data_IF_022868205440
#
_entry.id   IF_022868205440
#
_cell.length_a   1.000
_cell.length_b   1.000
_cell.length_c   1.000
_cell.angle_alpha   90.00
_cell.angle_beta   90.00
_cell.angle_gamma   90.00
#
_symmetry.space_group_name_H-M   'P 1'
#
loop_
_entity.id
_entity.type
_entity.pdbx_description
1 polymer ?
#
# COMPACT_ATOMS: atom_id res chain seq x y z
N UNK A 1 -10.36 -22.21 1.42
CA UNK A 1 -11.07 -22.46 -0.22
C UNK A 1 -10.15 -21.42 -1.25
N UNK A 2 -9.27 -21.35 -1.54
CA UNK A 2 -8.66 -20.43 -2.56
C UNK A 2 -9.16 -19.89 -4.10
N UNK A 3 -9.53 -19.16 -4.21
CA UNK A 3 -10.27 -19.29 -5.79
C UNK A 3 -9.08 -19.57 -6.74
N UNK A 4 -10.02 -20.73 -7.07
CA UNK A 4 -8.81 -20.82 -8.68
C UNK A 4 -8.75 -20.31 -9.58
N UNK A 5 -7.57 -19.86 -10.22
CA UNK A 5 -7.71 -19.22 -11.73
C UNK A 5 -7.01 -17.56 -11.70
N UNK A 6 -6.79 -17.43 -10.05
CA UNK A 6 -5.90 -15.79 -10.09
C UNK A 6 -4.88 -15.89 -9.47
N UNK A 7 -3.02 -15.43 -10.12
CA UNK A 7 -2.28 -15.07 -9.96
C UNK A 7 -2.22 -14.56 -8.06
N UNK A 8 -1.47 -14.88 -7.71
CA UNK A 8 -0.90 -14.52 -6.36
C UNK A 8 -0.26 -13.39 -5.82
N UNK A 9 -0.15 -12.37 -5.24
CA UNK A 9 0.58 -11.13 -4.83
C UNK A 9 0.51 -10.80 -3.73
N UNK A 10 1.44 -11.28 -2.79
CA UNK A 10 1.58 -11.01 -1.40
C UNK A 10 2.60 -9.74 -1.11
N UNK A 11 1.93 -9.01 -0.19
CA UNK A 11 3.23 -7.94 0.48
C UNK A 11 2.36 -7.87 2.17
N UNK A 12 4.13 -7.70 2.28
CA UNK A 12 4.38 -8.04 3.97
C UNK A 12 5.11 -6.51 4.13
N UNK A 13 4.13 -5.33 5.17
CA UNK A 13 4.90 -4.33 5.42
C UNK A 13 5.73 -4.67 6.71
N UNK A 14 7.02 -4.16 6.62
CA UNK A 14 7.39 -4.14 8.24
C UNK A 14 7.67 -3.49 9.27
N UNK A 15 7.41 -4.15 10.44
CA UNK A 15 7.28 -3.25 11.27
C UNK A 15 7.79 -1.97 11.80
N UNK A 16 8.35 -1.73 11.53
CA UNK A 16 9.57 0.22 11.20
C UNK A 16 8.14 1.15 9.90
N UNK A 17 7.58 0.40 9.04
CA UNK A 17 6.98 0.81 8.08
C UNK A 17 7.93 1.59 7.33
N UNK A 18 8.81 1.50 6.61
CA UNK A 18 10.03 1.86 6.11
C UNK A 18 10.27 1.58 4.92
N UNK A 19 9.31 -0.13 4.62
CA UNK A 19 9.98 -0.88 3.48
C UNK A 19 8.69 -1.86 3.68
N UNK A 20 8.43 -2.86 2.61
CA UNK A 20 7.40 -4.20 2.56
C UNK A 20 8.59 -4.93 1.75
N UNK A 21 8.21 -6.35 1.89
CA UNK A 21 8.69 -7.30 1.38
C UNK A 21 7.43 -7.97 0.60
N UNK A 22 7.42 -7.27 -0.87
CA UNK A 22 6.62 -8.44 -1.68
C UNK A 22 6.79 -9.66 -2.15
N UNK A 23 6.05 -10.99 -2.17
CA UNK A 23 6.23 -12.18 -2.97
C UNK A 23 4.99 -11.90 -4.43
N UNK A 24 4.90 -12.33 -5.12
CA UNK A 24 4.47 -12.60 -6.62
C UNK A 24 4.88 -13.79 -7.59
N UNK A 25 3.27 -14.36 -7.96
CA UNK A 25 3.59 -15.10 -8.91
C UNK A 25 3.51 -14.90 -9.97
N UNK A 26 4.18 -15.04 -10.89
CA UNK A 26 4.39 -14.36 -12.11
C UNK A 26 4.15 -15.56 -13.20
N UNK A 27 3.19 -15.54 -14.33
CA UNK A 27 2.76 -16.50 -15.02
C UNK A 27 3.20 -16.00 -16.87
N UNK A 28 3.53 -16.99 -17.70
CA UNK A 28 3.78 -16.56 -18.83
C UNK A 28 4.51 -15.02 -19.12
N UNK A 29 5.82 -14.79 -18.69
CA UNK A 29 6.23 -13.35 -19.32
C UNK A 29 7.95 -13.66 -18.79
N UNK A 30 8.62 -13.01 -19.97
CA UNK A 30 9.90 -12.98 -19.51
C UNK A 30 11.01 -11.88 -19.05
N UNK A 31 10.10 -10.96 -18.66
CA UNK A 31 10.65 -9.56 -17.64
C UNK A 31 9.52 -9.50 -16.52
N UNK A 32 10.03 -8.53 -15.44
CA UNK A 32 9.33 -8.05 -14.38
C UNK A 32 10.09 -7.13 -14.49
N UNK A 33 9.21 -5.25 -13.79
CA UNK A 33 9.65 -4.19 -13.78
C UNK A 33 9.48 -3.96 -12.85
N UNK A 34 10.52 -3.40 -12.11
CA UNK A 34 9.97 -3.20 -10.86
C UNK A 34 9.95 -1.39 -10.75
N UNK A 35 8.26 -1.67 -10.93
CA UNK A 35 7.70 0.02 -11.34
C UNK A 35 6.32 0.04 -10.11
N UNK A 36 6.07 1.29 -9.73
CA UNK A 36 4.83 1.80 -8.91
C UNK A 36 3.80 2.72 -10.07
N UNK A 37 3.00 2.99 -9.70
CA UNK A 37 2.23 3.53 -10.40
C UNK A 37 2.24 5.22 -10.15
N UNK A 38 2.73 6.45 -10.54
CA UNK A 38 2.77 7.29 -10.27
C UNK A 38 0.99 8.17 -10.37
N UNK A 39 1.29 9.44 -9.50
CA UNK A 39 0.10 10.19 -9.80
C UNK A 39 -1.15 10.52 -11.29
N UNK A 40 -0.18 10.43 -12.83
CA UNK A 40 -0.76 10.66 -14.14
C UNK A 40 -0.48 9.22 -14.89
N UNK A 41 -0.54 7.95 -13.79
CA UNK A 41 -0.57 6.69 -14.17
C UNK A 41 0.75 6.32 -14.83
N UNK A 42 1.77 7.12 -14.36
CA UNK A 42 3.04 6.81 -15.04
C UNK A 42 3.96 6.08 -14.10
N UNK A 43 4.88 5.04 -14.93
CA UNK A 43 5.65 4.50 -14.14
C UNK A 43 6.99 4.72 -13.68
N UNK A 44 6.50 4.86 -11.99
CA UNK A 44 7.77 5.27 -11.04
C UNK A 44 8.60 4.31 -10.84
N UNK A 45 10.00 4.38 -11.30
CA UNK A 45 11.27 3.67 -10.65
C UNK A 45 11.10 3.22 -9.33
N UNK A 46 11.16 1.97 -9.03
CA UNK A 46 11.05 1.53 -7.74
C UNK A 46 12.13 0.76 -7.47
N UNK A 47 12.90 1.29 -6.23
CA UNK A 47 14.27 0.64 -5.84
C UNK A 47 13.90 -0.74 -5.23
N UNK A 48 14.12 -1.91 -5.85
CA UNK A 48 14.06 -3.27 -5.32
C UNK A 48 15.52 -3.85 -4.66
N UNK A 49 15.31 -4.00 -3.86
CA UNK A 49 16.34 -4.83 -3.10
C UNK A 49 16.14 -6.53 -2.97
N UNK A 50 17.06 -7.62 -2.35
CA UNK A 50 17.21 -8.93 -2.04
C UNK A 50 15.91 -9.30 -3.31
N UNK A 51 16.01 -9.06 -4.17
CA UNK A 51 15.64 -10.02 -5.42
C UNK A 51 15.53 -11.23 -5.32
N UNK A 52 14.72 -12.01 -5.45
CA UNK A 52 15.45 -13.50 -5.79
C UNK A 52 13.97 -13.98 -6.49
N UNK A 53 14.43 -14.79 -7.65
CA UNK A 53 13.89 -15.35 -8.68
C UNK A 53 13.28 -17.15 -8.12
N UNK A 54 12.56 -17.64 -8.42
CA UNK A 54 12.35 -19.20 -7.40
C UNK A 54 11.35 -19.68 -8.50
N UNK A 55 11.70 -20.87 -9.24
CA UNK A 55 11.09 -21.78 -10.21
C UNK A 55 10.41 -23.09 -9.72
N UNK A 56 9.43 -23.64 -8.77
CA UNK A 56 8.73 -24.64 -7.84
C UNK A 56 9.99 -24.71 -6.98
N UNK A 57 9.87 -23.77 -6.71
CA UNK A 57 11.00 -23.41 -4.95
C UNK A 57 12.65 -23.71 -5.29
N UNK A 58 12.89 -23.90 -6.35
CA UNK A 58 14.60 -23.50 -6.83
C UNK A 58 15.06 -22.40 -6.87
N UNK A 59 15.53 -21.84 -6.88
CA UNK A 59 16.28 -20.37 -7.13
C UNK A 59 17.15 -21.05 -8.66
N UNK A 60 16.14 -19.50 -9.58
CA UNK A 60 16.22 -19.12 -10.81
C UNK A 60 17.14 -18.50 -11.16
N UNK A 61 18.14 -18.28 -12.43
CA UNK A 61 18.91 -17.34 -12.76
C UNK A 61 18.13 -16.14 -13.72
N UNK A 62 18.39 -15.41 -13.54
CA UNK A 62 18.09 -13.85 -13.94
C UNK A 62 19.01 -13.09 -14.16
N UNK A 63 18.75 -12.16 -15.25
CA UNK A 63 19.93 -11.03 -15.69
C UNK A 63 18.99 -10.19 -15.14
N UNK A 64 19.88 -8.92 -14.63
CA UNK A 64 19.13 -7.66 -13.93
C UNK A 64 19.57 -6.32 -14.46
N UNK A 65 18.85 -5.36 -15.12
CA UNK A 65 18.72 -4.76 -15.89
C UNK A 65 18.48 -3.49 -15.18
N UNK A 66 19.68 -2.37 -14.86
CA UNK A 66 19.46 -1.01 -13.80
C UNK A 66 20.27 0.24 -14.77
N UNK A 67 19.24 0.63 -15.50
CA UNK A 67 19.39 1.46 -16.78
C UNK A 67 19.30 3.04 -15.49
N UNK A 68 20.47 3.87 -16.17
CA UNK A 68 19.97 5.07 -15.47
C UNK A 68 18.99 6.13 -15.35
N UNK A 69 18.43 6.34 -14.26
CA UNK A 69 17.25 7.66 -14.69
C UNK A 69 15.60 6.24 -15.04
N UNK A 70 15.92 5.15 -15.60
CA UNK A 70 14.68 4.21 -15.60
C UNK A 70 14.74 3.16 -14.74
N UNK A 71 13.04 2.32 -14.86
CA UNK A 71 12.82 1.82 -13.93
C UNK A 71 13.65 0.39 -13.70
N UNK A 72 14.26 -0.23 -12.70
CA UNK A 72 15.11 -1.50 -13.05
C UNK A 72 14.04 -2.65 -13.36
N UNK A 73 14.46 -3.85 -13.92
CA UNK A 73 13.71 -4.99 -14.11
C UNK A 73 14.92 -5.81 -14.40
N UNK A 74 14.24 -7.28 -14.14
CA UNK A 74 15.15 -8.42 -14.12
C UNK A 74 14.48 -8.90 -15.55
N UNK A 75 15.37 -9.84 -16.24
CA UNK A 75 15.07 -10.90 -17.52
C UNK A 75 15.16 -12.37 -17.17
N UNK A 76 14.10 -13.33 -17.44
CA UNK A 76 14.65 -14.80 -17.40
C UNK A 76 13.40 -15.53 -18.44
N UNK A 77 13.69 -16.75 -18.86
CA UNK A 77 13.17 -17.90 -19.56
C UNK A 77 11.92 -17.28 -19.47
N UNK A 78 10.90 -17.84 -20.76
CA UNK A 78 9.57 -17.72 -19.89
C UNK A 78 9.08 -18.73 -19.22
N UNK A 79 8.33 -18.98 -18.47
CA UNK A 79 7.88 -19.64 -17.58
C UNK A 79 7.26 -19.24 -16.27
N UNK A 80 6.60 -20.05 -15.56
CA UNK A 80 6.10 -19.90 -13.98
C UNK A 80 6.68 -19.52 -12.85
N UNK A 81 6.85 -18.03 -12.33
CA UNK A 81 8.12 -17.90 -11.51
C UNK A 81 7.16 -17.61 -10.13
N UNK A 82 8.30 -17.25 -9.11
CA UNK A 82 8.02 -16.56 -8.31
C UNK A 82 9.10 -15.53 -7.41
N UNK A 83 8.50 -14.29 -7.45
CA UNK A 83 9.25 -13.40 -7.25
C UNK A 83 9.69 -13.11 -6.23
N UNK A 84 10.68 -13.01 -5.33
CA UNK A 84 10.26 -12.18 -4.15
C UNK A 84 11.55 -10.95 -3.86
N UNK A 85 10.82 -9.67 -3.41
CA UNK A 85 11.98 -8.40 -3.00
C UNK A 85 11.26 -7.85 -2.47
N UNK A 86 12.15 -6.86 -1.34
CA UNK A 86 12.21 -5.77 -0.91
C UNK A 86 12.27 -4.50 -1.34
N UNK A 87 11.24 -3.48 -1.07
CA UNK A 87 11.36 -2.16 -1.51
C UNK A 87 10.73 -1.32 -0.24
N UNK A 88 11.67 -0.03 -0.42
CA UNK A 88 11.11 1.00 0.52
C UNK A 88 9.75 1.57 0.21
N UNK A 89 9.09 2.16 1.39
CA UNK A 89 8.06 2.37 1.23
C UNK A 89 7.83 3.27 1.95
N UNK A 90 6.84 4.70 1.34
CA UNK A 90 6.99 6.13 1.25
C UNK A 90 5.73 6.69 1.70
N UNK A 91 5.69 7.10 2.66
CA UNK A 91 4.81 8.04 3.32
C UNK A 91 3.24 7.17 3.97
N UNK A 92 3.80 6.28 4.06
CA UNK A 92 2.96 4.87 4.37
C UNK A 92 1.41 4.89 3.33
N UNK A 93 2.21 4.86 2.10
CA UNK A 93 1.09 4.19 1.14
C UNK A 93 1.67 3.30 -0.19
N UNK A 94 1.19 2.22 0.02
CA UNK A 94 1.60 1.02 -0.69
C UNK A 94 0.47 0.82 -2.08
N UNK A 95 1.21 0.94 -3.19
CA UNK A 95 0.29 0.97 -4.38
C UNK A 95 1.14 -0.08 -5.49
N UNK A 96 0.21 -0.67 -6.11
CA UNK A 96 0.67 -1.15 -7.23
C UNK A 96 -0.70 -1.54 -8.72
N UNK A 97 0.59 -1.69 -9.83
CA UNK A 97 -0.41 -1.79 -11.22
C UNK A 97 0.18 -3.43 -11.82
N UNK A 98 -0.76 -3.88 -12.25
CA UNK A 98 -0.42 -5.09 -13.17
C UNK A 98 -1.09 -5.02 -14.28
N UNK A 99 -0.41 -5.75 -15.04
CA UNK A 99 -1.38 -6.22 -16.80
C UNK A 99 -1.60 -6.93 -16.46
N UNK A 100 -2.16 -8.01 -15.93
CA UNK A 100 -3.41 -9.07 -15.41
C UNK A 100 -3.69 -9.07 -14.01
N UNK A 101 -5.05 -9.60 -13.54
CA UNK A 101 -5.57 -9.65 -12.71
C UNK A 101 -5.00 -10.21 -11.49
N UNK A 102 -4.53 -10.23 -10.80
CA UNK A 102 -3.95 -10.56 -9.22
C UNK A 102 -5.33 -10.87 -8.17
N UNK A 103 -4.68 -11.45 -7.13
CA UNK A 103 -5.56 -11.86 -5.83
C UNK A 103 -4.22 -11.63 -5.09
N UNK A 104 -4.37 -9.92 -4.22
CA UNK A 104 -3.68 -9.03 -3.30
C UNK A 104 -3.86 -9.45 -2.44
N UNK A 105 -2.85 -9.56 -1.54
CA UNK A 105 -2.87 -9.52 -0.05
C UNK A 105 -1.72 -8.95 0.68
N UNK A 106 -2.36 -8.24 1.91
CA UNK A 106 -1.33 -6.95 2.47
C UNK A 106 -1.59 -7.02 3.70
N UNK A 107 -0.14 -7.33 4.39
CA UNK A 107 -0.16 -7.82 5.41
C UNK A 107 0.42 -6.36 6.53
N UNK A 108 -0.37 -5.89 7.52
CA UNK A 108 -0.08 -4.66 7.79
C UNK A 108 0.00 -4.94 9.45
N UNK A 109 1.34 -4.66 10.21
CA UNK A 109 1.39 -4.76 11.49
C UNK A 109 0.77 -3.85 12.08
N UNK A 110 0.82 -4.59 13.50
CA UNK A 110 -0.02 -3.49 14.71
C UNK A 110 -0.04 -2.02 14.90
N UNK A 111 0.95 -1.73 14.47
CA UNK A 111 1.41 -0.35 14.85
C UNK A 111 0.96 0.46 14.38
N UNK A 112 0.42 0.15 12.86
CA UNK A 112 -0.47 0.91 11.88
C UNK A 112 -2.19 0.28 11.63
N UNK A 113 -2.89 1.57 11.05
CA UNK A 113 -4.08 1.30 11.12
C UNK A 113 -4.84 1.31 9.71
N UNK A 114 -5.95 0.85 9.33
CA UNK A 114 -6.19 1.12 8.33
C UNK A 114 -8.08 1.67 8.53
N UNK A 115 -8.33 1.97 9.58
CA UNK A 115 -9.58 2.21 10.11
C UNK A 115 -10.27 3.67 10.35
N UNK A 116 -9.39 4.09 9.97
CA UNK A 116 -9.64 6.34 10.31
C UNK A 116 -9.77 6.28 8.58
N UNK A 117 -11.27 7.23 8.19
CA UNK A 117 -11.50 7.47 6.81
C UNK A 117 -10.85 8.58 6.55
N UNK A 118 -10.53 9.42 7.24
CA UNK A 118 -9.76 10.70 7.47
C UNK A 118 -8.26 10.47 7.31
N UNK A 119 -7.61 9.71 7.14
CA UNK A 119 -6.24 9.01 7.45
C UNK A 119 -5.65 7.94 6.27
N UNK A 120 -6.55 6.58 6.54
CA UNK A 120 -6.47 5.73 5.70
C UNK A 120 -7.01 5.74 3.86
N UNK A 121 -6.40 5.04 3.75
CA UNK A 121 -7.21 4.97 2.13
C UNK A 121 -7.38 3.82 1.40
N UNK A 122 -8.60 3.15 1.09
CA UNK A 122 -8.35 1.66 0.17
C UNK A 122 -8.74 1.86 -0.91
N UNK A 123 -8.25 1.18 -1.67
CA UNK A 123 -8.76 1.35 -3.49
C UNK A 123 -10.46 0.05 -3.21
N UNK A 124 -11.12 0.22 -4.44
CA UNK A 124 -12.62 -0.38 -4.28
C UNK A 124 -12.17 -1.75 -4.13
N UNK A 125 -12.82 -2.67 -3.73
CA UNK A 125 -12.86 -4.07 -3.63
C UNK A 125 -12.30 -4.32 -2.66
N UNK A 126 -11.35 -3.26 -1.57
CA UNK A 126 -10.36 -3.91 -0.47
C UNK A 126 -11.68 -4.85 0.60
N UNK A 127 -11.54 -5.76 0.95
CA UNK A 127 -11.54 -6.66 2.11
C UNK A 127 -10.85 -6.25 3.56
N UNK A 128 -10.72 -5.74 4.67
CA UNK A 128 -9.93 -5.64 5.41
C UNK A 128 -10.26 -6.91 6.90
N UNK A 129 -9.81 -7.46 7.21
CA UNK A 129 -9.63 -8.37 8.11
C UNK A 129 -8.82 -8.37 9.36
N UNK A 130 -8.92 -8.19 10.61
CA UNK A 130 -8.27 -8.26 11.94
C UNK A 130 -7.88 -9.69 12.39
N UNK A 131 -6.49 -9.94 12.19
CA UNK A 131 -6.31 -11.26 12.67
C UNK A 131 -5.52 -11.08 14.00
N UNK A 132 -6.23 -12.71 14.60
CA UNK A 132 -5.68 -12.79 16.18
C UNK A 132 -4.62 -12.46 16.39
N UNK A 133 -3.74 -12.26 15.48
CA UNK A 133 -1.91 -11.74 16.34
C UNK A 133 -2.22 -10.48 16.31
N UNK A 134 -2.90 -9.71 16.20
CA UNK A 134 -3.21 -8.36 16.30
C UNK A 134 -2.72 -7.29 14.83
N UNK A 135 -2.23 -8.41 13.69
CA UNK A 135 -2.11 -7.89 12.71
C UNK A 135 -3.32 -7.56 11.64
N UNK A 136 -3.29 -6.39 10.72
CA UNK A 136 -4.45 -6.24 9.81
C UNK A 136 -3.68 -7.17 7.93
N UNK A 137 -5.13 -7.52 7.35
CA UNK A 137 -4.45 -8.09 6.29
C UNK A 137 -5.59 -7.28 5.63
N UNK A 138 -5.45 -6.88 4.40
CA UNK A 138 -6.62 -6.53 3.81
C UNK A 138 -5.86 -7.25 2.13
N UNK A 139 -6.79 -7.07 1.52
CA UNK A 139 -7.28 -8.46 0.27
C UNK A 139 -8.41 -7.71 -0.70
N UNK A 140 -7.52 -8.06 -2.32
CA UNK A 140 -8.67 -7.36 -3.14
C UNK A 140 -8.65 -9.17 -3.92
N UNK A 141 -9.66 -9.10 -4.74
CA UNK A 141 -9.75 -10.57 -5.22
C UNK A 141 -9.75 -10.23 -6.89
N UNK A 142 -8.84 -10.71 -7.86
CA UNK A 142 -8.76 -10.39 -8.81
C UNK A 142 -8.43 -8.65 -9.34
N UNK A 143 -7.77 -7.82 -9.12
CA UNK A 143 -7.73 -7.13 -9.14
C UNK A 143 -6.51 -6.08 -10.12
N UNK A 144 -6.40 -5.79 -11.17
CA UNK A 144 -5.66 -5.18 -12.40
C UNK A 144 -4.36 -3.88 -11.34
N UNK A 145 -5.22 -3.31 -10.16
CA UNK A 145 -3.79 -2.29 -8.94
C UNK A 145 -4.80 -2.41 -7.18
N UNK A 146 -4.00 -1.60 -6.71
CA UNK A 146 -4.33 -1.23 -5.63
C UNK A 146 -3.50 -0.13 -5.15
N UNK A 147 -4.73 0.58 -4.21
CA UNK A 147 -3.72 1.62 -3.51
C UNK A 147 -4.35 1.62 -2.04
N UNK A 148 -3.24 1.74 -1.35
CA UNK A 148 -3.68 1.27 0.51
C UNK A 148 -3.10 2.36 1.10
N UNK A 149 -3.36 3.17 1.64
CA UNK A 149 -2.59 3.99 2.66
C UNK A 149 -2.95 3.53 4.01
N UNK A 150 -1.67 3.64 4.77
CA UNK A 150 -2.43 3.31 5.88
C UNK A 150 -1.49 4.59 7.18
N UNK A 151 -2.05 4.40 8.77
CA UNK A 151 -1.37 5.29 9.05
C UNK A 151 -0.94 4.79 10.42
N UNK A 152 -0.10 5.51 11.39
CA UNK A 152 0.41 5.30 12.40
C UNK A 152 -0.40 6.08 13.78
N UNK A 153 -0.66 5.39 14.81
CA UNK A 153 -1.16 6.05 16.10
C UNK A 153 -0.99 7.55 16.32
N UNK A 154 0.38 8.19 15.77
CA UNK A 154 0.78 9.23 16.16
C UNK A 154 0.19 9.84 15.17
N UNK A 155 0.21 9.62 14.17
CA UNK A 155 -0.80 10.68 12.86
C UNK A 155 -1.77 10.83 13.42
N UNK A 156 -2.62 9.66 14.25
CA UNK A 156 -4.38 9.95 14.36
C UNK A 156 -3.52 10.84 15.76
N UNK A 157 -3.19 11.03 16.18
CA UNK A 157 -2.93 11.75 17.83
C UNK A 157 -3.19 12.63 17.34
N UNK A 158 -2.56 13.27 16.11
CA UNK A 158 -2.07 14.22 15.99
C UNK A 158 -3.28 15.30 14.97
N UNK A 159 -4.28 14.21 14.49
CA UNK A 159 -5.36 14.86 13.88
C UNK A 159 -6.44 14.96 15.07
N UNK A 160 -6.41 14.07 15.69
CA UNK A 160 -7.35 14.35 17.54
C UNK A 160 -6.90 15.69 17.60
N UNK A 161 -5.41 15.65 17.91
CA UNK A 161 -4.77 17.43 18.39
C UNK A 161 -5.23 18.54 17.69
N UNK A 162 -5.26 18.40 16.40
CA UNK A 162 -5.54 18.81 15.11
C UNK A 162 -7.15 19.58 15.75
N UNK A 163 -7.91 18.66 15.27
CA UNK A 163 -9.17 18.91 15.60
C UNK A 163 -9.94 19.47 16.66
N UNK A 164 -9.42 18.96 18.24
CA UNK A 164 -9.34 19.98 19.13
C UNK A 164 -9.03 21.64 18.79
N UNK A 165 -7.91 21.51 18.56
CA UNK A 165 -8.03 23.08 18.33
C UNK A 165 -8.82 23.56 17.20
N UNK A 166 -8.93 23.07 16.33
CA UNK A 166 -10.02 23.81 15.60
C UNK A 166 -11.24 23.72 15.96
N UNK A 167 -12.07 22.73 16.64
CA UNK A 167 -13.36 23.30 17.88
C UNK A 167 -13.04 24.32 18.11
N UNK A 168 -12.02 24.50 19.20
CA UNK A 168 -12.11 25.46 20.41
C UNK A 168 -12.12 26.90 19.30
N UNK A 169 -10.72 27.26 18.10
CA UNK A 169 -11.22 28.47 17.30
C UNK A 169 -12.49 28.39 16.53
N UNK A 170 -13.53 27.53 16.74
CA UNK A 170 -14.97 28.10 15.67
C UNK A 170 -15.09 28.21 16.80
N UNK A 171 -15.48 27.31 17.94
CA UNK A 171 -16.28 27.94 19.39
C UNK A 171 -15.87 29.51 19.71
N UNK A 172 -14.52 30.14 19.93
CA UNK A 172 -14.56 31.25 20.26
C UNK A 172 -14.63 32.48 19.14
N UNK A 173 -14.59 32.15 17.84
CA UNK A 173 -14.14 32.87 16.95
C UNK A 173 -15.55 33.15 16.06
N UNK A 174 -16.15 32.29 15.75
CA UNK A 174 -17.66 31.91 15.38
C UNK A 174 -19.02 31.92 16.77
N UNK A 175 -18.54 30.80 17.23
CA UNK A 175 -20.34 30.74 17.89
C UNK A 175 -20.10 31.72 19.04
N UNK A 176 -19.38 32.26 20.16
CA UNK A 176 -19.33 32.80 21.03
C UNK A 176 -20.01 34.07 20.41
N UNK A 177 -19.04 34.60 19.45
CA UNK A 177 -19.34 35.96 19.16
C UNK A 177 -20.69 36.01 18.04
N UNK A 178 -21.31 34.71 17.87
CA UNK A 178 -22.69 34.81 16.65
C UNK A 178 -24.15 34.70 17.86
N UNK A 179 -23.52 34.08 18.84
CA UNK A 179 -24.69 34.03 19.83
C UNK A 179 -24.85 35.05 20.47
N UNK A 180 -23.50 36.06 21.26
CA UNK A 180 -23.30 37.67 21.61
C UNK A 180 -24.66 38.56 21.10
N UNK A 181 -23.67 38.56 19.55
CA UNK A 181 -24.78 39.54 18.31
C UNK A 181 -26.42 38.82 18.64
N UNK A 182 -26.37 37.73 18.36
CA UNK A 182 -27.97 37.65 18.59
C UNK A 182 -28.57 37.62 19.97
N UNK A 183 -27.63 38.02 20.95
CA UNK A 183 -28.62 38.61 22.15
C UNK A 183 -28.43 40.36 22.25
N UNK A 184 -27.76 40.58 21.34
CA UNK A 184 -28.02 42.24 21.36
C UNK A 184 -28.77 42.82 20.11
N UNK A 185 -30.03 42.02 19.93
CA UNK A 185 -30.80 42.20 18.70
C UNK A 185 -32.17 42.54 19.66
N UNK A 186 -32.15 42.13 20.62
CA UNK A 186 -33.56 42.00 21.67
C UNK A 186 -33.51 43.44 22.03
#
# INVERSE_FOLDING_TARGET
MAPAGAITADYTIFENGTAYRAVLQINDTERYTFATMGFMGEDVPQNAGEVNLTKEDMPAAFNWSRPWGASSSISFPKGNYTISYVAPLKDNNLQAAYTKPYNVSVRIPQNFSVQNPLLAGLSNGANVTKNPDNTTTVQWTKSFGFDLRFYSKSQEDLLFFFLQFMAILIVVLVIIPYVLSMRGQE
#
